data_IF_833565252263
#
_entry.id   IF_833565252263
#
_cell.length_a   1.000
_cell.length_b   1.000
_cell.length_c   1.000
_cell.angle_alpha   90.00
_cell.angle_beta   90.00
_cell.angle_gamma   90.00
#
_symmetry.space_group_name_H-M   'P 1'
#
loop_
_entity.id
_entity.type
_entity.pdbx_description
1 polymer ?
#
# COMPACT_ATOMS: atom_id res chain seq x y z
N UNK A 1 -10.97 -12.11 -48.64
CA UNK A 1 -12.22 -11.79 -48.59
C UNK A 1 -12.37 -11.08 -47.20
N UNK A 2 -13.59 -9.55 -46.46
CA UNK A 2 -13.87 -8.72 -46.10
C UNK A 2 -15.39 -9.51 -45.63
N UNK A 3 -15.70 -9.72 -44.55
CA UNK A 3 -17.28 -9.66 -43.98
C UNK A 3 -18.21 -10.92 -45.56
N UNK A 4 -17.21 -11.88 -45.63
CA UNK A 4 -18.23 -13.00 -45.97
C UNK A 4 -18.03 -12.38 -48.05
N UNK A 5 -17.10 -11.08 -48.28
CA UNK A 5 -17.19 -10.88 -49.66
C UNK A 5 -15.66 -11.11 -50.15
N UNK A 6 -15.49 -11.04 -51.43
CA UNK A 6 -14.85 -10.79 -52.17
C UNK A 6 -14.32 -9.90 -52.74
N UNK A 7 -13.11 -8.91 -52.25
CA UNK A 7 -12.57 -7.77 -52.35
C UNK A 7 -11.38 -7.79 -53.36
N UNK A 8 -11.51 -6.90 -54.21
CA UNK A 8 -10.52 -7.14 -55.28
C UNK A 8 -9.60 -5.77 -55.46
N UNK A 9 -8.14 -5.49 -55.82
CA UNK A 9 -7.87 -4.09 -56.20
C UNK A 9 -6.56 -3.89 -56.84
N UNK A 10 -6.46 -3.30 -57.96
CA UNK A 10 -5.56 -3.22 -58.77
C UNK A 10 -4.45 -2.60 -57.95
N UNK A 11 -2.97 -3.12 -58.68
CA UNK A 11 -1.62 -2.49 -57.60
C UNK A 11 -0.58 -2.47 -58.76
N UNK A 12 -1.08 -2.38 -60.04
CA UNK A 12 -0.04 -2.50 -61.22
C UNK A 12 -0.14 -3.60 -62.12
N UNK A 13 0.67 -3.29 -63.18
CA UNK A 13 0.53 -4.04 -64.41
C UNK A 13 1.21 -5.83 -64.25
N UNK A 14 2.17 -5.22 -62.96
CA UNK A 14 3.13 -7.15 -62.54
C UNK A 14 2.13 -7.67 -61.92
N UNK A 15 2.09 -9.18 -62.94
CA UNK A 15 1.28 -10.05 -62.26
C UNK A 15 2.55 -10.77 -60.91
N UNK A 16 3.61 -10.77 -60.81
CA UNK A 16 4.27 -10.56 -59.49
C UNK A 16 4.19 -9.53 -58.29
N UNK A 17 3.99 -8.56 -58.59
CA UNK A 17 3.61 -7.31 -57.56
C UNK A 17 2.29 -7.49 -56.95
N UNK A 18 1.52 -7.77 -58.01
CA UNK A 18 0.22 -8.29 -57.72
C UNK A 18 0.18 -9.52 -56.32
N UNK A 19 1.07 -10.54 -56.39
CA UNK A 19 1.30 -11.58 -55.77
C UNK A 19 1.86 -11.18 -54.26
N UNK A 20 2.47 -10.44 -54.38
CA UNK A 20 3.74 -10.25 -53.19
C UNK A 20 2.52 -9.64 -52.41
N UNK A 21 1.83 -8.58 -53.07
CA UNK A 21 0.95 -7.72 -52.36
C UNK A 21 -0.17 -8.81 -51.45
N UNK A 22 -0.72 -9.17 -52.30
CA UNK A 22 -2.14 -10.48 -51.85
C UNK A 22 -0.92 -11.18 -50.41
N UNK A 23 0.44 -11.96 -50.90
CA UNK A 23 1.10 -12.64 -49.51
C UNK A 23 0.77 -11.54 -48.30
N UNK A 24 1.80 -10.39 -48.28
CA UNK A 24 1.73 -9.35 -47.67
C UNK A 24 -0.03 -9.04 -46.65
N UNK A 25 -0.46 -8.96 -47.41
CA UNK A 25 -2.30 -8.40 -47.04
C UNK A 25 -2.48 -9.82 -46.02
N UNK A 26 -1.82 -10.72 -46.96
CA UNK A 26 -2.87 -12.04 -45.76
C UNK A 26 -1.91 -12.75 -44.59
N UNK A 27 -0.84 -12.23 -45.32
CA UNK A 27 -0.29 -12.06 -43.86
C UNK A 27 -0.48 -11.27 -42.48
N UNK A 28 -0.49 -9.96 -43.05
CA UNK A 28 -1.16 -8.42 -41.71
C UNK A 28 -2.69 -9.31 -41.16
N UNK A 29 -3.33 -10.48 -42.45
CA UNK A 29 -4.83 -10.84 -41.41
C UNK A 29 -4.68 -11.61 -40.71
N UNK A 30 -3.53 -12.69 -40.89
CA UNK A 30 -2.82 -13.62 -39.80
C UNK A 30 -2.46 -13.19 -38.93
N UNK A 31 -1.73 -12.38 -38.91
CA UNK A 31 -0.85 -11.74 -37.46
C UNK A 31 -2.05 -10.61 -37.13
N UNK A 32 -3.54 -10.96 -37.43
CA UNK A 32 -4.97 -9.95 -36.74
C UNK A 32 -4.32 -8.09 -36.81
N UNK A 33 -3.30 -7.87 -37.62
CA UNK A 33 -2.82 -6.18 -37.57
C UNK A 33 -4.00 -5.38 -38.05
N UNK A 34 -5.25 -5.88 -39.13
CA UNK A 34 -6.52 -5.40 -39.23
C UNK A 34 -7.80 -5.37 -37.98
N UNK A 35 -7.05 -5.76 -36.54
CA UNK A 35 -7.94 -5.54 -35.55
C UNK A 35 -8.08 -4.11 -35.56
N UNK A 36 -9.22 -3.24 -35.40
CA UNK A 36 -9.67 -2.57 -34.73
C UNK A 36 -8.50 -1.86 -33.63
N UNK A 37 -7.85 -0.62 -34.46
CA UNK A 37 -7.22 0.42 -34.18
C UNK A 37 -9.11 0.93 -33.24
N UNK A 38 -9.53 0.28 -32.21
CA UNK A 38 -10.03 0.79 -31.17
C UNK A 38 -8.75 1.94 -30.15
N UNK A 39 -8.90 2.97 -30.95
CA UNK A 39 -7.88 4.06 -30.55
C UNK A 39 -7.74 3.64 -28.96
N UNK A 40 -6.96 2.83 -28.29
CA UNK A 40 -7.11 3.19 -27.08
C UNK A 40 -6.43 4.09 -26.28
N UNK A 41 -7.67 4.26 -25.46
CA UNK A 41 -8.07 5.66 -24.71
C UNK A 41 -6.78 6.61 -24.22
N UNK A 42 -5.47 7.20 -24.88
CA UNK A 42 -4.41 7.57 -24.10
C UNK A 42 -4.63 8.32 -23.08
N UNK A 43 -4.24 7.83 -21.71
CA UNK A 43 -4.39 7.90 -20.27
C UNK A 43 -3.32 8.64 -19.68
N UNK A 44 -2.85 9.40 -19.29
CA UNK A 44 -1.73 9.70 -18.86
C UNK A 44 -1.37 8.96 -17.51
N UNK A 45 -0.29 9.20 -16.82
CA UNK A 45 -0.54 8.37 -15.51
C UNK A 45 -0.66 8.83 -14.44
N UNK A 46 -0.93 10.00 -14.41
CA UNK A 46 -1.43 11.04 -13.55
C UNK A 46 -3.03 11.00 -13.37
N UNK A 47 -3.61 10.69 -14.52
CA UNK A 47 -5.01 10.77 -14.61
C UNK A 47 -5.63 9.26 -14.26
N UNK A 48 -4.81 8.34 -14.43
CA UNK A 48 -4.60 6.92 -14.33
C UNK A 48 -4.39 6.42 -12.60
N UNK A 49 -3.64 7.34 -11.97
CA UNK A 49 -3.37 7.26 -11.11
C UNK A 49 -4.46 7.76 -9.73
N UNK A 50 -5.03 9.01 -10.44
CA UNK A 50 -6.29 9.76 -10.08
C UNK A 50 -7.23 8.56 -10.08
N UNK A 51 -7.68 8.65 -10.97
CA UNK A 51 -8.51 6.99 -10.95
C UNK A 51 -8.34 6.03 -10.23
N UNK A 52 -7.27 5.57 -10.17
CA UNK A 52 -7.07 4.42 -9.20
C UNK A 52 -7.05 4.69 -7.70
N UNK A 53 -6.99 6.11 -7.09
CA UNK A 53 -6.90 6.56 -5.40
C UNK A 53 -8.04 6.60 -5.69
N UNK A 54 -9.13 7.61 -6.19
CA UNK A 54 -10.46 7.52 -5.68
C UNK A 54 -11.35 6.40 -6.17
N UNK A 55 -11.26 5.66 -7.16
CA UNK A 55 -12.58 4.62 -7.38
C UNK A 55 -11.93 2.96 -6.27
N UNK A 56 -10.57 3.38 -6.48
CA UNK A 56 -9.92 1.78 -5.55
C UNK A 56 -9.56 2.08 -4.36
N UNK A 57 -8.85 2.74 -3.97
CA UNK A 57 -7.76 2.84 -3.19
C UNK A 57 -8.43 3.59 -1.73
N UNK A 58 -8.91 4.61 -2.04
CA UNK A 58 -9.89 5.65 -1.19
C UNK A 58 -11.39 4.49 -0.36
N UNK A 59 -11.86 3.96 -1.26
CA UNK A 59 -12.72 2.88 -1.14
C UNK A 59 -12.85 1.59 -0.01
N UNK A 60 -11.98 1.11 -0.91
CA UNK A 60 -11.10 -0.28 0.01
C UNK A 60 -10.41 -0.29 0.67
N UNK A 61 -9.40 0.38 1.02
CA UNK A 61 -7.73 0.57 1.81
C UNK A 61 -8.10 1.30 2.88
N UNK A 62 -7.76 0.65 4.42
CA UNK A 62 -7.81 1.46 6.06
C UNK A 62 -6.57 2.43 5.34
N UNK A 63 -5.48 2.03 4.94
CA UNK A 63 -3.93 2.86 4.41
C UNK A 63 -4.08 3.15 3.32
N UNK A 64 -4.96 4.00 2.44
CA UNK A 64 -5.22 4.85 1.02
C UNK A 64 -3.90 5.71 1.50
N UNK A 65 -4.01 7.06 2.38
CA UNK A 65 -3.00 7.25 2.59
C UNK A 65 -1.65 7.42 1.91
N UNK A 66 -0.88 6.02 2.21
CA UNK A 66 0.20 5.45 1.89
C UNK A 66 0.25 5.39 0.49
N UNK A 67 -0.60 5.16 -0.54
CA UNK A 67 -1.09 5.09 -1.52
C UNK A 67 -0.96 6.07 -2.62
N UNK A 68 -2.05 7.33 -1.94
CA UNK A 68 -1.07 8.84 -2.15
C UNK A 68 0.15 9.29 -1.91
N UNK A 69 0.56 8.93 -0.85
CA UNK A 69 1.99 9.79 -0.64
C UNK A 69 3.14 8.84 -2.34
N UNK A 70 2.79 7.43 -2.15
CA UNK A 70 3.53 7.00 -3.28
C UNK A 70 3.11 8.02 -4.84
N UNK A 71 1.86 7.89 -4.69
CA UNK A 71 1.23 8.42 -5.97
C UNK A 71 1.78 9.76 -6.41
N UNK A 72 1.97 10.63 -5.02
CA UNK A 72 2.95 12.04 -5.61
C UNK A 72 3.91 11.88 -5.92
N UNK A 73 4.83 10.72 -5.62
CA UNK A 73 6.33 10.75 -6.21
C UNK A 73 6.09 10.37 -7.80
N UNK A 74 5.59 9.48 -7.32
CA UNK A 74 5.15 8.54 -8.82
C UNK A 74 4.85 9.70 -9.93
N UNK A 75 3.93 10.30 -9.88
CA UNK A 75 3.38 11.30 -10.64
C UNK A 75 4.41 12.58 -11.03
N UNK A 76 5.92 12.63 -10.28
CA UNK A 76 6.82 13.90 -10.34
C UNK A 76 7.30 13.16 -11.47
N UNK A 77 7.68 11.67 -11.54
CA UNK A 77 8.48 11.30 -12.41
C UNK A 77 7.61 10.77 -13.97
N UNK A 78 6.69 10.13 -13.77
CA UNK A 78 6.09 9.37 -14.73
C UNK A 78 4.25 10.64 -15.18
N UNK A 79 4.04 11.60 -14.53
CA UNK A 79 2.33 11.89 -14.91
C UNK A 79 2.15 12.57 -15.68
N UNK A 80 3.31 12.67 -16.36
CA UNK A 80 2.94 14.05 -17.81
C UNK A 80 3.32 12.47 -19.26
N UNK A 81 3.45 11.55 -19.05
CA UNK A 81 3.63 10.34 -19.60
C UNK A 81 2.63 9.21 -19.63
N UNK A 82 2.23 9.14 -21.49
CA UNK A 82 0.94 8.36 -21.47
C UNK A 82 1.59 6.80 -20.54
N UNK A 83 0.24 6.09 -20.20
CA UNK A 83 0.75 4.54 -19.92
C UNK A 83 1.37 3.58 -20.72
N UNK A 84 1.63 3.84 -22.01
CA UNK A 84 1.34 2.96 -22.91
C UNK A 84 3.65 3.15 -23.40
N UNK A 85 3.93 4.29 -23.03
CA UNK A 85 5.07 5.22 -22.92
C UNK A 85 6.06 4.71 -22.33
N UNK A 86 5.71 4.05 -20.59
CA UNK A 86 6.55 3.63 -19.73
C UNK A 86 6.95 2.38 -20.12
N UNK A 87 8.06 2.41 -20.19
CA UNK A 87 9.09 1.04 -19.88
C UNK A 87 9.37 0.39 -18.94
N UNK A 88 9.75 -1.03 -18.99
CA UNK A 88 10.53 -1.08 -17.70
C UNK A 88 11.86 -0.35 -17.47
N UNK A 89 12.52 -0.44 -18.62
CA UNK A 89 13.40 1.06 -18.13
C UNK A 89 13.75 2.08 -17.60
N UNK A 90 12.45 2.64 -17.57
CA UNK A 90 11.54 3.95 -16.56
C UNK A 90 11.18 3.89 -15.50
N UNK A 91 11.21 2.59 -15.27
CA UNK A 91 11.18 2.19 -13.66
C UNK A 91 12.34 1.55 -13.06
N UNK A 92 13.14 1.10 -13.75
CA UNK A 92 14.36 1.21 -13.19
C UNK A 92 15.06 2.35 -12.72
N UNK A 93 15.06 3.27 -13.80
CA UNK A 93 15.90 4.53 -13.71
C UNK A 93 15.12 5.34 -12.57
N UNK A 94 13.26 5.27 -12.54
CA UNK A 94 13.07 5.65 -11.28
C UNK A 94 13.55 5.21 -9.82
N UNK A 95 14.03 3.77 -9.81
CA UNK A 95 14.13 3.19 -8.79
C UNK A 95 15.57 3.30 -8.40
N UNK A 96 16.22 4.10 -9.44
CA UNK A 96 17.95 4.56 -8.99
C UNK A 96 18.06 5.98 -8.39
N UNK A 97 16.78 6.43 -9.14
CA UNK A 97 16.88 8.43 -8.85
C UNK A 97 16.29 8.49 -7.32
N UNK A 98 15.06 7.29 -6.87
CA UNK A 98 14.53 7.27 -6.08
C UNK A 98 15.11 6.89 -4.28
N UNK A 99 16.46 5.63 -5.24
CA UNK A 99 17.13 4.98 -3.80
C UNK A 99 17.65 5.97 -3.44
N UNK A 100 18.78 7.04 -3.95
CA UNK A 100 19.41 8.16 -3.72
C UNK A 100 18.77 8.94 -2.27
N UNK A 101 17.52 9.52 -2.73
CA UNK A 101 16.17 9.90 -1.50
C UNK A 101 15.91 9.35 -0.27
N UNK A 102 15.92 7.77 -0.14
CA UNK A 102 14.96 7.35 0.45
C UNK A 102 15.49 5.63 0.25
N UNK A 103 15.06 4.82 1.73
CA UNK A 103 15.26 3.74 2.33
C UNK A 103 14.96 3.09 0.88
N UNK A 104 15.42 1.70 0.55
CA UNK A 104 15.10 0.60 -0.10
C UNK A 104 13.48 0.05 -0.14
N UNK A 105 13.10 0.17 1.38
CA UNK A 105 11.92 -0.28 1.49
C UNK A 105 10.74 0.82 1.23
N UNK A 106 11.13 1.42 1.00
CA UNK A 106 10.45 2.82 0.85
C UNK A 106 10.34 2.93 -1.12
N UNK A 107 11.15 2.61 -1.59
CA UNK A 107 11.27 3.02 -2.62
C UNK A 107 10.17 1.17 -3.60
N UNK A 108 10.02 -0.15 -2.85
CA UNK A 108 9.74 -1.09 -2.92
C UNK A 108 8.31 -0.65 -2.56
N UNK A 109 7.77 0.00 -1.63
CA UNK A 109 6.18 0.23 -1.37
C UNK A 109 6.00 1.33 -2.54
N UNK A 110 6.77 2.38 -2.92
CA UNK A 110 6.35 2.96 -3.94
C UNK A 110 6.19 2.02 -5.69
N UNK A 111 6.94 1.04 -5.80
CA UNK A 111 6.95 0.22 -6.87
C UNK A 111 6.00 -0.92 -6.75
N UNK A 112 5.32 -1.09 -5.52
CA UNK A 112 4.30 -1.87 -4.78
C UNK A 112 2.95 -1.43 -5.59
N UNK A 113 2.91 0.26 -5.27
CA UNK A 113 1.78 0.86 -5.51
C UNK A 113 1.64 0.92 -7.11
N UNK A 114 3.06 1.46 -8.01
CA UNK A 114 3.14 1.26 -9.12
C UNK A 114 2.68 0.04 -9.89
N UNK A 115 3.08 -0.87 -9.72
CA UNK A 115 2.44 -2.35 -10.41
C UNK A 115 1.19 -2.43 -9.92
N UNK A 116 0.20 -2.22 -8.84
CA UNK A 116 -1.05 -2.51 -8.52
C UNK A 116 -1.74 -1.52 -9.53
N UNK A 117 -1.49 0.18 -9.63
CA UNK A 117 -1.90 0.75 -10.77
C UNK A 117 -1.80 0.11 -12.19
N UNK A 118 -1.05 -0.28 -12.54
CA UNK A 118 -1.34 -1.20 -13.97
C UNK A 118 -1.87 -2.16 -13.96
N UNK A 119 -1.52 -2.98 -12.58
CA UNK A 119 -2.52 -3.97 -12.91
C UNK A 119 -4.38 -3.94 -12.80
N UNK A 120 -4.45 -2.51 -12.35
CA UNK A 120 -6.09 -2.30 -12.42
C UNK A 120 -5.79 -1.52 -13.74
N UNK A 121 -5.25 -0.62 -14.47
CA UNK A 121 -5.55 -0.26 -15.57
C UNK A 121 -5.60 -1.53 -16.77
N UNK A 122 -5.07 -2.60 -16.49
CA UNK A 122 -5.34 -3.72 -17.38
C UNK A 122 -7.07 -4.18 -16.74
N UNK A 123 -7.51 -4.75 -15.50
CA UNK A 123 -8.50 -4.69 -15.41
C UNK A 123 -9.75 -3.76 -15.92
N UNK A 124 -9.52 -2.70 -15.68
CA UNK A 124 -10.28 -2.07 -15.90
C UNK A 124 -10.28 -1.32 -17.43
N UNK A 125 -9.48 -2.19 -18.69
CA UNK A 125 -9.23 -2.05 -19.99
C UNK A 125 -8.30 -1.22 -20.33
N UNK A 126 -7.16 -0.16 -19.73
CA UNK A 126 -7.03 1.19 -20.16
C UNK A 126 -5.31 0.53 -21.06
N UNK A 127 -4.85 -0.45 -20.74
CA UNK A 127 -4.17 -1.09 -21.12
C UNK A 127 -4.05 -2.52 -21.33
N UNK A 128 -2.80 -3.04 -22.49
CA UNK A 128 -3.58 -4.54 -22.67
C UNK A 128 -2.10 -5.28 -21.51
N UNK A 129 -1.18 -4.56 -21.44
CA UNK A 129 -0.04 -5.18 -20.57
C UNK A 129 0.64 -4.50 -20.21
N UNK A 130 1.13 -4.52 -18.75
CA UNK A 130 2.40 -3.81 -17.58
C UNK A 130 3.51 -4.21 -17.74
N UNK A 131 4.21 -3.27 -18.02
CA UNK A 131 6.15 -2.96 -17.99
C UNK A 131 6.62 -2.92 -16.74
N UNK A 132 5.76 -3.16 -15.94
CA UNK A 132 6.17 -3.13 -14.05
C UNK A 132 6.57 -4.54 -13.41
N UNK A 133 5.63 -5.44 -14.17
CA UNK A 133 5.30 -7.14 -13.65
C UNK A 133 6.60 -7.59 -13.86
N UNK A 134 7.75 -7.46 -14.19
CA UNK A 134 8.82 -7.96 -14.33
C UNK A 134 9.79 -7.41 -13.33
N UNK A 135 9.66 -6.25 -12.96
CA UNK A 135 11.04 -5.45 -12.42
C UNK A 135 11.02 -5.99 -11.11
N UNK A 136 12.04 -6.18 -10.93
CA UNK A 136 12.20 -6.72 -9.37
C UNK A 136 12.29 -5.82 -8.14
N UNK A 137 11.86 -5.99 -6.69
CA UNK A 137 12.20 -4.92 -6.04
C UNK A 137 13.49 -4.95 -5.22
N UNK A 138 13.87 -3.87 -4.55
CA UNK A 138 15.52 -4.05 -3.72
C UNK A 138 15.41 -5.11 -2.71
N UNK A 139 15.98 -5.69 -2.07
CA UNK A 139 16.56 -6.78 -1.61
C UNK A 139 16.64 -5.94 -0.02
N UNK A 140 15.37 -5.82 0.91
CA UNK A 140 15.29 -5.37 2.00
C UNK A 140 16.13 -6.47 3.28
N UNK A 141 17.38 -5.58 3.53
CA UNK A 141 17.70 -6.19 4.75
C UNK A 141 16.53 -6.85 5.71
N UNK A 142 16.61 -7.51 6.51
CA UNK A 142 15.97 -8.10 7.78
C UNK A 142 16.60 -7.76 8.67
N UNK A 143 15.55 -6.51 9.29
CA UNK A 143 16.17 -5.81 10.65
C UNK A 143 15.71 -6.78 11.54
N UNK A 144 17.45 -7.18 12.54
CA UNK A 144 17.24 -7.70 13.71
C UNK A 144 16.03 -7.67 14.40
N UNK A 145 15.50 -8.41 14.74
CA UNK A 145 14.22 -8.53 16.08
C UNK A 145 15.39 -8.44 17.39
N UNK A 146 14.77 -7.27 17.95
CA UNK A 146 16.15 -7.31 19.10
C UNK A 146 14.73 -7.03 19.86
N UNK A 147 14.72 -7.68 21.58
CA UNK A 147 13.94 -7.36 22.32
C UNK A 147 14.84 -6.87 23.53
N UNK A 148 14.22 -6.35 24.37
CA UNK A 148 14.93 -5.69 25.63
C UNK A 148 14.94 -6.21 27.05
N UNK A 149 16.22 -6.43 27.63
CA UNK A 149 16.31 -7.18 28.23
C UNK A 149 16.17 -6.56 29.56
N UNK A 150 15.91 -7.29 30.94
CA UNK A 150 15.33 -6.80 32.09
C UNK A 150 15.76 -5.85 32.91
N UNK A 151 17.31 -5.80 32.92
CA UNK A 151 17.63 -3.81 33.02
C UNK A 151 17.26 -2.71 32.25
N UNK A 152 17.02 -3.31 31.01
CA UNK A 152 16.55 -2.07 29.97
C UNK A 152 14.69 -1.63 30.37
N UNK A 153 14.27 -2.64 30.85
CA UNK A 153 13.07 -2.25 31.21
C UNK A 153 13.28 -1.49 32.37
N UNK A 154 13.77 -1.77 33.80
CA UNK A 154 14.04 -1.42 34.48
C UNK A 154 14.39 0.26 34.27
N UNK A 155 15.18 0.56 33.26
CA UNK A 155 16.04 1.75 33.40
C UNK A 155 14.72 2.69 32.39
N UNK A 156 13.85 1.87 31.63
CA UNK A 156 12.75 2.44 30.55
C UNK A 156 11.64 2.78 31.86
N UNK A 157 11.02 2.01 32.91
CA UNK A 157 10.44 2.84 34.03
C UNK A 157 10.82 3.44 34.61
N UNK A 158 11.86 3.86 34.97
CA UNK A 158 12.78 4.66 35.98
C UNK A 158 12.78 6.16 35.20
N UNK A 159 13.03 6.02 33.86
CA UNK A 159 13.69 7.42 32.88
C UNK A 159 12.22 7.66 32.54
N UNK A 160 11.41 6.95 31.85
CA UNK A 160 9.54 7.24 31.37
C UNK A 160 9.03 7.98 32.11
N UNK A 161 8.16 9.16 31.68
CA UNK A 161 7.21 10.18 32.31
C UNK A 161 6.22 9.44 32.86
N UNK A 162 5.49 9.48 33.79
CA UNK A 162 4.40 8.88 34.97
C UNK A 162 3.28 8.49 33.44
N UNK A 163 2.91 9.15 32.74
CA UNK A 163 2.00 9.30 31.58
C UNK A 163 2.15 7.70 30.86
N UNK A 164 3.78 7.57 30.68
CA UNK A 164 3.80 6.53 29.64
C UNK A 164 3.75 4.97 30.93
N UNK A 165 3.91 5.23 31.83
CA UNK A 165 4.03 4.39 32.44
C UNK A 165 3.06 3.18 32.58
N UNK A 166 1.74 3.49 32.52
CA UNK A 166 1.08 2.43 31.91
C UNK A 166 0.78 2.07 30.69
N UNK A 167 1.15 2.88 29.87
CA UNK A 167 1.31 1.77 28.28
C UNK A 167 2.09 1.34 28.29
N UNK A 168 3.24 1.49 29.11
CA UNK A 168 4.49 0.89 28.50
C UNK A 168 4.37 -0.96 29.92
N UNK A 169 3.57 -0.67 30.45
CA UNK A 169 2.97 -1.81 31.25
C UNK A 169 2.21 -2.65 30.36
N UNK A 170 0.98 -2.30 29.90
CA UNK A 170 0.46 -2.82 28.95
C UNK A 170 1.20 -3.59 27.92
N UNK A 171 1.99 -3.02 27.67
CA UNK A 171 2.99 -3.76 26.05
C UNK A 171 3.44 -4.31 26.47
N UNK A 172 4.13 -4.54 27.59
CA UNK A 172 5.46 -5.13 28.14
C UNK A 172 4.49 -6.60 29.01
N UNK A 173 3.14 -6.88 29.53
CA UNK A 173 2.70 -7.54 29.92
C UNK A 173 1.28 -8.20 28.95
N UNK A 174 1.33 -7.74 28.26
CA UNK A 174 0.17 -8.45 27.03
C UNK A 174 0.43 -8.28 25.66
N UNK A 175 1.72 -7.87 24.93
CA UNK A 175 2.52 -7.78 23.82
C UNK A 175 1.31 -7.47 22.48
N UNK A 176 1.09 -6.58 23.10
CA UNK A 176 -0.19 -5.78 22.14
C UNK A 176 0.32 -5.05 21.29
N UNK A 177 -0.35 -4.34 20.19
CA UNK A 177 0.65 -3.53 19.60
C UNK A 177 0.40 -2.09 20.08
N UNK A 178 1.22 -1.16 19.63
CA UNK A 178 0.98 -0.06 20.05
C UNK A 178 -0.14 0.47 19.68
N UNK A 179 -0.55 0.47 18.45
CA UNK A 179 -1.88 1.08 17.78
C UNK A 179 -3.21 0.66 18.49
N UNK A 180 -3.33 -0.87 19.13
CA UNK A 180 -4.26 -1.33 19.97
C UNK A 180 -4.08 -1.24 21.52
N UNK A 181 -3.11 -0.49 22.11
CA UNK A 181 -3.20 -0.06 23.26
C UNK A 181 -3.41 1.42 23.39
N UNK A 182 -3.03 2.21 22.75
CA UNK A 182 -3.32 3.17 22.33
C UNK A 182 -5.31 3.97 22.24
N UNK A 183 -5.46 2.93 21.37
CA UNK A 183 -6.91 2.75 20.95
C UNK A 183 -7.73 2.57 22.00
N UNK A 184 -7.22 2.11 22.93
CA UNK A 184 -7.87 1.22 24.35
C UNK A 184 -9.08 1.79 24.82
N UNK A 185 -10.08 1.67 25.18
CA UNK A 185 -11.23 2.36 25.61
C UNK A 185 -11.46 1.31 27.59
N UNK A 186 -12.17 2.28 27.87
CA UNK A 186 -12.38 1.65 29.72
C UNK A 186 -13.02 0.83 29.56
N UNK A 187 -14.27 0.47 28.52
CA UNK A 187 -15.33 -0.80 27.94
C UNK A 187 -14.34 -1.81 27.21
N UNK A 188 -13.23 -2.04 26.93
CA UNK A 188 -12.56 -2.81 26.78
C UNK A 188 -11.76 -3.85 27.29
N UNK A 189 -11.57 -3.05 28.59
CA UNK A 189 -11.10 -4.02 29.87
C UNK A 189 -11.79 -3.91 31.30
N UNK A 190 -12.21 -5.35 31.32
CA UNK A 190 -12.95 -5.77 32.57
C UNK A 190 -12.01 -6.15 33.64
N UNK A 191 -11.72 -5.27 34.61
CA UNK A 191 -10.81 -5.72 35.49
C UNK A 191 -11.46 -6.33 36.56
N UNK A 192 -12.58 -7.03 36.81
CA UNK A 192 -13.61 -8.06 37.79
C UNK A 192 -12.52 -9.17 37.15
N UNK A 193 -12.84 -9.76 35.64
CA UNK A 193 -12.80 -10.65 34.86
C UNK A 193 -11.75 -10.85 34.39
N UNK A 194 -10.26 -9.81 34.85
CA UNK A 194 -9.16 -9.62 34.53
C UNK A 194 -8.84 -10.07 33.15
N UNK A 195 -9.49 -9.27 32.38
CA UNK A 195 -9.45 -9.35 30.62
C UNK A 195 -9.50 -8.17 29.84
N UNK A 196 -8.74 -7.64 28.80
CA UNK A 196 -8.68 -7.14 27.79
C UNK A 196 -9.27 -7.69 26.62
N UNK A 197 -10.51 -7.18 26.16
CA UNK A 197 -11.09 -7.56 25.00
C UNK A 197 -11.14 -6.49 23.37
N UNK A 198 -10.03 -7.04 22.65
CA UNK A 198 -9.88 -6.38 21.84
C UNK A 198 -10.85 -6.75 20.63
N UNK A 199 -11.39 -5.87 20.29
CA UNK A 199 -12.69 -5.85 19.38
C UNK A 199 -12.44 -5.38 17.28
N UNK A 200 -11.81 -4.74 17.25
CA UNK A 200 -10.55 -4.04 16.19
C UNK A 200 -9.06 -4.60 15.59
N UNK A 201 -8.83 -6.19 15.81
CA UNK A 201 -7.96 -6.33 15.16
C UNK A 201 -7.84 -6.29 13.79
N UNK A 202 -6.42 -5.96 13.04
CA UNK A 202 -6.13 -5.73 11.50
C UNK A 202 -6.66 -6.46 10.67
N UNK A 203 -7.06 -7.85 11.17
CA UNK A 203 -7.65 -9.41 10.95
C UNK A 203 -9.22 -9.32 10.89
N UNK A 204 -9.53 -8.40 12.01
CA UNK A 204 -11.19 -8.31 12.35
C UNK A 204 -11.64 -9.76 13.29
N UNK A 205 -10.55 -10.66 13.70
CA UNK A 205 -10.35 -11.65 14.64
C UNK A 205 -10.89 -10.75 16.02
N UNK A 206 -12.08 -11.23 16.81
CA UNK A 206 -11.85 -10.76 18.42
C UNK A 206 -10.57 -11.57 19.04
N UNK A 207 -10.09 -10.94 20.41
CA UNK A 207 -9.46 -11.68 21.05
C UNK A 207 -9.58 -10.76 22.62
N UNK A 208 -9.54 -12.17 23.41
CA UNK A 208 -9.35 -11.61 24.63
C UNK A 208 -7.66 -11.90 25.41
N UNK A 209 -7.16 -10.75 25.93
CA UNK A 209 -6.44 -11.09 26.77
C UNK A 209 -6.03 -11.03 28.00
N UNK A 210 -5.60 -11.98 29.31
CA UNK A 210 -5.79 -11.56 30.58
C UNK A 210 -4.87 -11.12 31.10
N UNK A 211 -5.11 -10.39 32.34
CA UNK A 211 -4.25 -9.61 33.09
C UNK A 211 -4.35 -9.97 34.43
N UNK A 212 -2.49 -10.18 34.38
CA UNK A 212 -1.90 -9.85 35.94
C UNK A 212 -1.81 -9.79 36.59
N UNK A 213 -1.18 -9.76 38.02
CA UNK A 213 -1.51 -9.02 39.17
C UNK A 213 -0.92 -7.53 39.20
N UNK A 214 0.41 -7.46 38.20
CA UNK A 214 0.87 -6.33 38.55
C UNK A 214 0.26 -4.79 37.25
N UNK A 215 0.10 -6.11 36.18
CA UNK A 215 -0.82 -4.54 34.94
C UNK A 215 -2.49 -4.39 35.69
N UNK A 216 -3.10 -5.38 36.70
CA UNK A 216 -4.18 -5.25 36.88
C UNK A 216 -3.83 -4.29 38.47
N UNK A 217 -2.84 -3.59 38.78
CA UNK A 217 -2.22 -2.85 39.94
C UNK A 217 -2.05 -1.83 39.29
N UNK A 218 -1.13 -1.56 38.50
CA UNK A 218 -0.87 -0.48 37.25
C UNK A 218 -2.07 0.00 36.86
N UNK A 219 -3.23 -0.69 36.42
CA UNK A 219 -4.45 -0.01 35.20
C UNK A 219 -5.71 0.07 36.77
N UNK A 220 -4.98 0.04 37.49
CA UNK A 220 -6.43 0.04 38.70
C UNK A 220 -6.01 2.22 39.39
N UNK A 221 -4.47 2.51 39.27
CA UNK A 221 -4.40 3.87 39.44
C UNK A 221 -4.62 4.46 38.50
N UNK A 222 -5.00 4.07 36.90
CA UNK A 222 -5.29 4.60 35.66
C UNK A 222 -6.64 5.81 35.85
N UNK A 223 -6.78 7.03 36.30
CA UNK A 223 -7.67 7.81 36.46
C UNK A 223 -8.64 7.46 35.50
N UNK A 224 -9.92 7.07 35.97
CA UNK A 224 -11.15 6.90 35.12
C UNK A 224 -11.83 7.85 34.16
N UNK A 225 -12.02 8.06 33.00
CA UNK A 225 -12.45 8.95 32.08
C UNK A 225 -13.52 8.21 31.09
N UNK A 226 -14.87 8.19 31.57
CA UNK A 226 -15.51 7.63 30.42
C UNK A 226 -15.31 7.76 29.03
N UNK A 227 -15.41 8.85 28.75
CA UNK A 227 -15.73 9.45 27.70
C UNK A 227 -14.11 10.11 26.87
N UNK A 228 -13.03 9.58 27.42
CA UNK A 228 -11.66 9.47 26.75
C UNK A 228 -11.59 8.46 26.73
N UNK A 229 -10.63 7.83 25.73
CA UNK A 229 -9.47 6.37 25.29
C UNK A 229 -9.28 6.46 26.86
N UNK A 230 -8.65 5.03 27.23
CA UNK A 230 -7.93 4.35 28.75
C UNK A 230 -6.56 5.81 29.06
N UNK A 231 -6.37 5.86 27.96
CA UNK A 231 -4.67 6.50 27.73
C UNK A 231 -4.85 8.24 27.13
N UNK A 232 -5.60 9.04 27.71
CA UNK A 232 -5.35 10.39 26.86
C UNK A 232 -4.65 11.46 27.35
N UNK A 233 -3.58 12.46 26.75
CA UNK A 233 -2.52 13.05 27.00
C UNK A 233 -3.30 14.29 27.54
N UNK A 234 -4.27 14.25 27.45
CA UNK A 234 -5.08 16.02 27.23
C UNK A 234 -5.30 16.49 28.64
N UNK A 235 -5.12 15.83 29.66
CA UNK A 235 -5.87 16.04 30.98
C UNK A 235 -5.08 15.16 32.62
N UNK A 236 -3.48 14.83 32.36
CA UNK A 236 -2.97 14.03 33.16
C UNK A 236 -1.76 15.32 33.87
N UNK A 237 -2.88 16.34 34.37
CA UNK A 237 -2.24 17.84 35.31
C UNK A 237 -1.04 16.65 36.46
N UNK A 238 0.27 16.75 36.30
CA UNK A 238 1.56 16.50 37.54
C UNK A 238 1.11 17.37 38.85
N UNK A 239 0.37 16.94 39.42
CA UNK A 239 0.98 17.71 40.72
C UNK A 239 2.10 18.13 40.74
N UNK A 240 2.48 19.51 40.23
CA UNK A 240 3.34 20.50 40.90
C UNK A 240 3.49 20.06 42.56
N UNK A 241 4.30 19.44 43.30
CA UNK A 241 4.51 19.36 44.33
C UNK A 241 5.96 20.26 44.85
N UNK A 242 5.75 20.99 45.29
CA UNK A 242 6.68 22.19 46.17
C UNK A 242 8.45 21.94 46.58
#
# INVERSE_FOLDING_TARGET
YVNGRRKRESVGPSKELAQIVLKKRKVQIAENKFLDVRKKKRIHFRDMARLYLESYSKPNKRSWDRDELSIKNLNAFFGSKYLHEITALDIENYKVERRQKVSPATVNRELACLKHIFVKAIEWGKIASSPASKVKKFREPNRRVRYLEEEEIERLYETCSEHLRPIIAVALNTGMRKGEILNLKWADVNLRTRVISILNSKNGEKREIPINDDLARTLFGVRKNPKSPMFSAKRMVCPTGT
#
